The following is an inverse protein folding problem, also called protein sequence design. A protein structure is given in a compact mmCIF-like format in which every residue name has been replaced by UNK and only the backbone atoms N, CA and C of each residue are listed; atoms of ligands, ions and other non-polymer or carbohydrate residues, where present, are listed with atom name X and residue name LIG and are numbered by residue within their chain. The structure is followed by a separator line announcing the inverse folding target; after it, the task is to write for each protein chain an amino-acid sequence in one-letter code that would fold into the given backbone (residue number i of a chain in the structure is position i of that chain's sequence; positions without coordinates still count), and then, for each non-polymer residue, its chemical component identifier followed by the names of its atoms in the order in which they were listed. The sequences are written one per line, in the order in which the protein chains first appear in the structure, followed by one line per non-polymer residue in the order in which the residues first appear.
data_IF_368309815748
#
_entry.id   IF_368309815748
#
_cell.length_a   1.000
_cell.length_b   1.000
_cell.length_c   1.000
_cell.angle_alpha   90.00
_cell.angle_beta   90.00
_cell.angle_gamma   90.00
#
_symmetry.space_group_name_H-M   'P 1'
#
loop_
_entity.id
_entity.type
_entity.pdbx_description
1 polymer ?
#
# COMPACT_ATOMS: atom_id res chain seq x y z
N UNK A 1 -3.63 -8.20 4.73
CA UNK A 1 -5.00 -7.36 3.82
C UNK A 1 -4.74 -7.72 2.00
N UNK A 2 -5.84 -7.02 1.47
CA UNK A 2 -6.60 -7.50 -0.21
C UNK A 2 -6.30 -6.07 -0.81
N UNK A 3 -5.80 -5.57 -1.54
CA UNK A 3 -5.90 -4.25 -2.45
C UNK A 3 -6.95 -4.55 -3.67
N UNK A 4 -7.95 -4.05 -3.81
CA UNK A 4 -8.79 -3.97 -4.68
C UNK A 4 -8.72 -2.60 -4.95
N UNK A 5 -8.71 -3.16 -6.33
CA UNK A 5 -9.00 -1.72 -7.48
C UNK A 5 -10.61 -1.19 -7.68
N UNK A 6 -10.17 -0.05 -7.59
CA UNK A 6 -12.20 0.83 -7.55
C UNK A 6 -12.21 1.63 -8.69
N UNK A 7 -11.14 2.26 -9.60
CA UNK A 7 -11.08 2.92 -10.76
C UNK A 7 -11.67 2.40 -11.48
N UNK A 8 -12.92 2.94 -11.98
CA UNK A 8 -13.26 2.29 -13.28
C UNK A 8 -12.80 2.66 -14.91
N UNK A 9 -11.87 3.71 -14.87
CA UNK A 9 -11.79 4.00 -16.16
C UNK A 9 -10.51 3.72 -16.68
N UNK A 10 -9.68 3.42 -15.91
CA UNK A 10 -8.10 2.97 -16.41
C UNK A 10 -7.61 1.47 -15.28
N UNK A 11 -8.30 0.58 -14.53
CA UNK A 11 -8.49 0.07 -13.89
C UNK A 11 -9.78 -1.01 -13.95
N UNK A 12 -10.79 -0.72 -14.95
CA UNK A 12 -11.98 -1.81 -14.64
C UNK A 12 -12.48 -2.00 -13.14
N UNK A 13 -11.93 -0.87 -12.32
CA UNK A 13 -12.22 -1.40 -11.15
C UNK A 13 -13.90 -0.94 -10.79
N UNK A 14 -14.60 -0.89 -9.05
CA UNK A 14 -15.69 -0.82 -8.99
C UNK A 14 -15.78 -1.03 -7.26
N UNK A 15 -16.46 -0.07 -6.73
CA UNK A 15 -16.83 -0.38 -5.18
C UNK A 15 -17.38 -1.57 -5.00
N UNK A 16 -18.44 -2.20 -5.99
CA UNK A 16 -18.71 -3.29 -6.02
C UNK A 16 -17.95 -4.80 -5.85
N UNK A 17 -16.89 -4.19 -6.62
CA UNK A 17 -15.37 -5.31 -6.15
C UNK A 17 -14.81 -4.96 -4.76
N UNK A 18 -14.97 -4.15 -4.44
CA UNK A 18 -14.85 -3.72 -2.75
C UNK A 18 -15.72 -4.33 -2.03
N UNK A 19 -16.96 -4.48 -2.06
CA UNK A 19 -18.04 -5.17 -1.40
C UNK A 19 -17.61 -6.94 -1.74
N UNK A 20 -17.79 -7.07 -2.55
CA UNK A 20 -17.70 -8.87 -2.46
C UNK A 20 -16.25 -9.18 -2.53
N UNK A 21 -14.88 -8.19 -2.42
CA UNK A 21 -14.33 -8.58 -1.53
C UNK A 21 -14.40 -8.77 -0.23
N UNK A 22 -14.40 -7.74 0.35
CA UNK A 22 -14.56 -7.01 1.75
C UNK A 22 -15.61 -8.29 2.32
N UNK A 23 -16.81 -8.95 1.54
CA UNK A 23 -17.44 -10.15 2.48
C UNK A 23 -17.14 -11.16 2.59
N UNK A 24 -15.98 -11.74 1.13
CA UNK A 24 -15.42 -12.68 1.60
C UNK A 24 -14.20 -12.99 2.27
N UNK A 25 -13.48 -11.87 2.27
CA UNK A 25 -12.60 -11.88 3.12
C UNK A 25 -12.84 -11.76 5.08
N UNK A 26 -13.83 -11.32 5.09
CA UNK A 26 -14.43 -10.96 6.57
C UNK A 26 -14.48 -12.15 7.57
N UNK A 27 -14.87 -13.08 6.97
CA UNK A 27 -14.95 -14.72 7.79
C UNK A 27 -13.10 -14.48 8.11
N UNK A 28 -12.51 -14.45 7.43
CA UNK A 28 -11.20 -14.55 7.89
C UNK A 28 -10.13 -13.45 8.39
N UNK A 29 -10.79 -12.49 8.91
CA UNK A 29 -10.23 -11.60 9.45
C UNK A 29 -9.03 -10.89 8.58
N UNK A 30 -9.81 -10.81 7.30
CA UNK A 30 -8.50 -10.10 6.25
C UNK A 30 -9.06 -8.97 6.04
N UNK A 31 -8.61 -7.74 6.11
CA UNK A 31 -8.95 -6.35 5.75
C UNK A 31 -9.17 -6.29 3.77
N UNK A 32 -9.65 -5.73 3.63
CA UNK A 32 -10.23 -5.50 2.24
C UNK A 32 -9.29 -3.93 2.20
N UNK A 33 -9.01 -3.22 1.34
CA UNK A 33 -8.34 -1.63 1.28
C UNK A 33 -8.41 -1.43 -0.14
N UNK A 34 -9.23 0.00 -0.19
CA UNK A 34 -9.87 0.36 -1.26
C UNK A 34 -8.48 1.61 -2.09
N UNK A 35 -8.12 0.71 -3.34
CA UNK A 35 -7.28 1.43 -4.19
C UNK A 35 -7.52 2.04 -5.39
N UNK A 36 -7.67 3.18 -5.17
CA UNK A 36 -8.21 4.49 -6.12
C UNK A 36 -7.31 5.26 -6.22
N UNK A 37 -7.88 6.47 -6.92
CA UNK A 37 -7.64 8.29 -6.76
C UNK A 37 -8.24 9.26 -5.67
N UNK A 38 -7.94 8.33 -4.73
CA UNK A 38 -8.92 9.43 -3.37
C UNK A 38 -8.36 10.94 -3.49
N UNK A 39 -9.46 11.75 -3.81
CA UNK A 39 -8.91 13.41 -3.73
C UNK A 39 -10.19 14.19 -3.04
N UNK A 40 -10.60 13.48 -1.50
CA UNK A 40 -12.12 13.96 -0.72
C UNK A 40 -12.28 12.73 0.18
N UNK A 41 -12.42 13.26 1.04
CA UNK A 41 -12.36 12.74 2.59
C UNK A 41 -14.24 11.59 2.58
N UNK A 42 -14.90 12.32 1.83
CA UNK A 42 -15.93 11.47 1.54
C UNK A 42 -16.36 10.09 1.15
N UNK A 43 -15.22 10.20 0.22
CA UNK A 43 -15.04 8.62 -0.74
C UNK A 43 -13.71 7.96 0.62
N UNK A 44 -13.28 8.17 1.61
CA UNK A 44 -13.28 7.18 2.65
C UNK A 44 -14.62 6.81 3.25
N UNK A 45 -15.63 7.55 3.29
CA UNK A 45 -16.95 7.11 3.79
C UNK A 45 -17.65 6.10 3.28
N UNK A 46 -17.33 6.25 1.72
CA UNK A 46 -17.95 5.53 0.61
C UNK A 46 -17.21 3.73 1.09
N UNK A 47 -16.13 4.48 0.93
CA UNK A 47 -15.00 2.66 1.02
C UNK A 47 -15.32 2.03 2.62
N UNK A 48 -15.77 2.87 4.02
CA UNK A 48 -16.32 2.47 5.10
C UNK A 48 -17.37 1.61 4.49
N UNK A 49 -18.07 2.26 4.31
CA UNK A 49 -19.87 2.15 3.75
C UNK A 49 -19.41 0.26 2.62
N UNK A 50 -18.83 0.24 1.68
CA UNK A 50 -18.55 -1.18 0.79
C UNK A 50 -17.89 -1.74 1.76
N UNK A 51 -17.38 -1.91 3.30
CA UNK A 51 -16.68 -3.04 3.74
C UNK A 51 -14.85 -2.84 3.79
N UNK A 52 -14.13 -1.55 3.30
CA UNK A 52 -13.01 -1.33 3.05
C UNK A 52 -12.57 -1.47 4.90
N UNK A 53 -11.33 -2.04 4.80
CA UNK A 53 -10.93 -1.90 6.56
C UNK A 53 -9.57 -1.12 6.10
N UNK A 54 -9.38 -0.21 4.82
CA UNK A 54 -8.08 0.40 4.96
C UNK A 54 -8.52 1.16 3.56
N UNK A 55 -7.83 2.46 3.12
CA UNK A 55 -7.69 3.16 2.30
C UNK A 55 -6.25 3.64 1.26
N UNK A 56 -6.10 4.13 0.36
CA UNK A 56 -4.92 4.76 -0.51
C UNK A 56 -5.04 5.67 -0.49
N UNK A 57 -4.04 6.34 0.02
CA UNK A 57 -4.14 7.55 -0.45
C UNK A 57 -2.55 8.27 -0.98
N UNK A 58 -2.69 8.95 -2.28
CA UNK A 58 -1.22 9.59 -3.25
C UNK A 58 -1.25 10.76 -2.49
N UNK A 59 0.02 10.76 -2.00
CA UNK A 59 0.84 12.04 -1.26
C UNK A 59 0.62 12.88 -2.37
N UNK A 60 0.82 13.17 -3.55
CA UNK A 60 1.17 13.88 -4.19
C UNK A 60 -0.11 14.82 -5.15
N UNK A 61 -1.28 13.90 -4.97
CA UNK A 61 -2.36 14.67 -5.71
C UNK A 61 -3.10 14.81 -4.42
N UNK A 62 -2.88 15.00 -3.23
CA UNK A 62 -3.69 16.10 -2.46
C UNK A 62 -2.43 16.95 -1.72
N UNK A 63 -3.85 18.33 -1.48
CA UNK A 63 -2.93 19.15 -0.15
C UNK A 63 -2.81 18.60 0.73
N UNK A 64 -1.92 19.65 2.24
CA UNK A 64 -1.61 19.20 3.12
C UNK A 64 -3.50 18.59 3.91
N UNK A 65 -4.08 20.23 3.65
CA UNK A 65 -5.69 20.33 4.24
C UNK A 65 -6.57 18.46 4.07
N UNK A 66 -6.68 18.76 2.69
CA UNK A 66 -7.17 17.25 2.21
C UNK A 66 -6.65 16.23 2.86
N UNK A 67 -4.90 16.13 2.77
CA UNK A 67 -4.29 14.71 3.05
C UNK A 67 -5.05 14.56 4.74
N UNK A 68 -4.97 15.47 6.01
CA UNK A 68 -5.06 15.56 7.13
C UNK A 68 -6.70 15.12 7.08
N UNK A 69 -7.27 15.74 6.49
CA UNK A 69 -9.03 15.44 6.43
C UNK A 69 -9.00 14.09 6.21
N UNK A 70 -8.52 13.46 5.46
CA UNK A 70 -8.55 12.19 4.43
C UNK A 70 -8.10 11.56 5.79
N UNK A 71 -7.19 11.67 6.22
CA UNK A 71 -6.57 10.70 7.36
C UNK A 71 -7.33 10.71 8.80
N UNK A 72 -8.00 12.03 9.09
CA UNK A 72 -8.88 11.95 10.09
C UNK A 72 -10.25 11.35 10.05
N UNK A 73 -10.70 11.32 9.10
CA UNK A 73 -11.73 10.56 8.58
C UNK A 73 -11.80 9.18 8.67
N UNK A 74 -10.61 8.74 8.03
CA UNK A 74 -10.13 7.25 7.84
C UNK A 74 -10.03 6.63 9.45
N UNK A 75 -9.73 7.52 10.54
CA UNK A 75 -9.19 7.17 11.79
C UNK A 75 -10.52 7.34 12.50
N UNK A 76 -11.14 7.94 12.16
CA UNK A 76 -12.80 7.96 12.88
C UNK A 76 -13.77 6.54 12.44
N UNK A 77 -13.39 5.97 11.23
CA UNK A 77 -14.34 5.37 10.59
C UNK A 77 -13.41 3.86 11.21
N UNK A 78 -11.87 4.07 11.50
CA UNK A 78 -11.23 2.77 12.05
C UNK A 78 -10.53 1.87 10.37
N UNK A 79 -9.85 3.04 9.57
CA UNK A 79 -9.54 2.12 8.34
C UNK A 79 -8.23 2.70 8.92
N UNK A 80 -7.19 2.12 8.11
CA UNK A 80 -5.88 2.54 8.36
C UNK A 80 -5.76 2.78 6.62
N UNK A 81 -4.56 3.92 6.35
CA UNK A 81 -4.63 4.70 5.32
C UNK A 81 -2.56 4.19 4.88
N UNK A 82 -2.86 3.83 3.40
CA UNK A 82 -1.46 3.62 2.89
C UNK A 82 -1.09 4.68 2.48
N UNK A 83 -0.19 5.87 2.65
CA UNK A 83 0.76 6.57 2.36
C UNK A 83 1.08 6.41 1.07
N UNK A 84 0.72 6.96 -0.31
CA UNK A 84 2.02 6.31 -1.47
C UNK A 84 2.51 7.90 -1.61
N UNK A 85 4.04 7.22 -1.77
CA UNK A 85 4.76 8.38 -1.98
C UNK A 85 5.85 7.34 -3.22
N UNK A 86 6.26 8.40 -4.66
CA UNK A 86 6.78 8.17 -5.55
C UNK A 86 8.66 8.95 -5.45
N UNK A 87 8.74 9.92 -4.57
CA UNK A 87 9.70 10.66 -4.66
C UNK A 87 10.57 10.98 -3.26
N UNK A 88 11.73 11.14 -3.06
CA UNK A 88 12.27 11.84 -1.87
C UNK A 88 11.25 13.13 -1.49
N UNK A 89 10.45 14.04 -2.27
CA UNK A 89 9.32 14.70 -1.72
C UNK A 89 8.01 14.96 -1.50
N UNK A 90 7.58 13.72 -1.95
CA UNK A 90 6.75 12.90 -1.18
C UNK A 90 6.56 12.50 0.72
N UNK A 91 8.14 11.88 0.31
CA UNK A 91 8.45 11.19 1.66
C UNK A 91 8.61 12.24 2.54
N UNK A 92 9.01 13.76 2.32
CA UNK A 92 9.47 14.55 3.26
C UNK A 92 8.20 15.26 3.64
N UNK A 93 6.87 14.97 2.86
CA UNK A 93 5.18 14.87 3.16
C UNK A 93 4.91 14.36 4.17
N UNK A 94 5.21 13.08 3.89
CA UNK A 94 5.15 12.28 4.90
C UNK A 94 5.81 12.05 5.81
N UNK A 95 6.88 12.37 6.08
CA UNK A 95 6.90 12.94 7.74
C UNK A 95 6.63 14.33 8.34
N UNK A 96 6.41 15.29 7.54
CA UNK A 96 5.21 16.27 7.94
C UNK A 96 3.87 15.72 8.28
N UNK A 97 3.73 15.10 7.89
CA UNK A 97 2.39 14.40 8.21
C UNK A 97 2.26 13.51 9.47
N UNK A 98 2.96 12.21 9.56
CA UNK A 98 3.92 11.85 10.78
C UNK A 98 3.76 12.76 12.07
N UNK A 99 4.55 13.60 11.81
CA UNK A 99 5.01 14.54 12.94
C UNK A 99 3.38 15.45 13.33
N UNK A 100 2.48 15.27 12.23
CA UNK A 100 1.74 16.60 12.71
C UNK A 100 0.52 15.47 13.77
N UNK A 101 0.35 14.18 12.96
CA UNK A 101 -1.16 13.03 13.08
C UNK A 101 -0.37 12.08 14.30
N UNK A 102 0.71 11.99 14.18
CA UNK A 102 1.25 10.51 14.96
C UNK A 102 1.42 9.40 13.71
N UNK A 103 1.75 8.31 14.16
CA UNK A 103 2.19 6.90 13.13
C UNK A 103 0.56 6.07 12.94
N UNK A 104 -0.46 6.45 13.81
CA UNK A 104 -1.86 5.66 14.44
C UNK A 104 -2.32 5.26 13.12
N UNK A 105 -2.46 4.23 12.72
CA UNK A 105 -3.14 3.31 11.70
C UNK A 105 -2.49 4.01 10.38
N UNK A 106 -1.59 4.53 10.08
CA UNK A 106 -1.32 4.43 9.10
C UNK A 106 0.40 3.78 8.25
N UNK A 107 0.30 3.70 6.65
CA UNK A 107 1.36 2.94 6.36
C UNK A 107 2.11 3.69 5.32
N UNK A 108 3.31 3.82 5.43
CA UNK A 108 4.34 4.25 4.28
C UNK A 108 4.97 3.81 3.29
N UNK A 109 4.01 3.71 1.92
CA UNK A 109 4.11 3.29 0.88
C UNK A 109 4.90 3.50 -0.38
N UNK A 110 6.32 3.06 -1.17
CA UNK A 110 7.36 3.74 -2.02
C UNK A 110 6.50 2.81 -3.52
N UNK A 111 5.63 3.40 -4.13
CA UNK A 111 5.26 2.77 -5.20
C UNK A 111 6.35 2.73 -6.98
N UNK A 112 7.16 1.82 -7.08
CA UNK A 112 8.03 1.92 -8.15
C UNK A 112 7.16 1.99 -9.56
N UNK A 113 6.17 2.02 -9.66
CA UNK A 113 5.45 2.39 -10.51
C UNK A 113 5.13 3.97 -10.94
N UNK A 114 5.39 3.98 -12.12
CA UNK A 114 5.47 5.91 -12.47
C UNK A 114 3.76 6.00 -13.08
N UNK A 115 2.96 6.79 -12.77
CA UNK A 115 1.85 7.28 -12.88
C UNK A 115 1.59 7.79 -14.10
N UNK A 116 2.61 8.34 -14.68
CA UNK A 116 2.27 8.46 -16.39
C UNK A 116 2.26 7.71 -17.29
N UNK A 117 3.40 6.93 -17.07
CA UNK A 117 3.93 5.94 -18.41
C UNK A 117 3.19 4.20 -17.92
N UNK A 118 2.93 4.35 -16.49
CA UNK A 118 2.58 2.99 -15.89
C UNK A 118 4.04 1.82 -15.66
N UNK A 119 5.05 2.47 -16.23
CA UNK A 119 6.09 1.33 -15.98
C UNK A 119 6.59 1.53 -14.98
N UNK A 120 7.51 0.31 -14.61
CA UNK A 120 8.26 -0.06 -13.34
C UNK A 120 9.06 0.40 -13.07
N UNK A 121 9.72 1.27 -12.69
CA UNK A 121 11.54 1.58 -12.04
C UNK A 121 11.65 1.01 -10.82
N UNK A 122 12.89 -0.22 -11.57
CA UNK A 122 13.23 -1.52 -10.23
C UNK A 122 13.97 -0.51 -9.10
N UNK A 123 14.89 0.41 -9.46
CA UNK A 123 15.32 0.91 -8.65
C UNK A 123 15.03 2.08 -7.66
N UNK A 124 13.83 2.57 -7.73
CA UNK A 124 13.00 3.12 -6.77
C UNK A 124 12.58 2.97 -5.48
N UNK A 125 12.93 1.42 -5.62
CA UNK A 125 12.02 0.93 -3.88
C UNK A 125 13.94 0.87 -3.16
N UNK A 126 14.95 0.99 -3.85
CA UNK A 126 16.09 0.35 -3.43
C UNK A 126 16.58 2.14 -2.78
N UNK A 127 16.68 2.66 -3.66
CA UNK A 127 16.55 4.48 -4.03
C UNK A 127 16.47 5.24 -2.31
N UNK A 128 14.63 4.79 -2.16
CA UNK A 128 14.00 5.76 -1.49
C UNK A 128 13.88 4.80 -0.14
N UNK A 129 14.26 3.96 -0.03
CA UNK A 129 14.48 2.75 1.11
C UNK A 129 14.67 3.46 2.47
N UNK A 130 16.00 4.30 2.36
CA UNK A 130 16.83 5.08 3.34
C UNK A 130 16.00 6.52 3.85
N UNK A 131 15.03 6.80 3.17
CA UNK A 131 14.49 7.63 3.08
C UNK A 131 12.73 7.77 3.92
N UNK A 132 12.67 6.08 3.77
CA UNK A 132 11.02 5.79 4.80
C UNK A 132 11.40 6.43 6.22
N UNK A 133 10.48 6.88 6.64
CA UNK A 133 10.26 7.06 8.17
C UNK A 133 10.60 6.33 8.78
N UNK A 134 11.00 6.83 10.37
CA UNK A 134 10.90 5.18 11.26
C UNK A 134 9.49 4.89 12.02
N UNK A 135 8.94 4.10 12.87
CA UNK A 135 8.50 4.15 13.68
C UNK A 135 6.46 4.08 12.80
N UNK A 136 6.76 4.01 11.32
CA UNK A 136 5.51 3.28 10.53
C UNK A 136 6.03 2.11 9.62
N UNK A 137 5.01 1.01 9.75
CA UNK A 137 5.17 0.20 8.61
C UNK A 137 5.62 0.84 7.14
N UNK A 138 6.29 -0.01 6.59
CA UNK A 138 6.88 0.25 5.27
C UNK A 138 6.51 -0.29 4.42
N UNK A 139 5.46 0.28 3.03
CA UNK A 139 5.34 -0.61 2.26
C UNK A 139 5.89 -0.61 0.57
N UNK A 140 6.59 -1.70 0.18
CA UNK A 140 7.11 -1.95 -0.91
C UNK A 140 5.51 -2.09 -2.07
N UNK A 141 6.02 -1.32 -3.05
CA UNK A 141 4.74 -1.42 -3.84
C UNK A 141 4.94 -1.61 -5.70
N UNK A 142 4.56 -2.53 -6.57
CA UNK A 142 4.75 -2.72 -7.75
C UNK A 142 6.55 -2.95 -7.57
N UNK A 143 6.87 -3.93 -8.92
CA UNK A 143 7.81 -4.96 -9.08
C UNK A 143 8.29 -5.44 -8.36
N UNK A 144 7.21 -6.00 -7.31
CA UNK A 144 7.70 -7.36 -6.25
C UNK A 144 7.24 -8.28 -7.06
N UNK A 145 7.68 -9.50 -7.91
CA UNK A 145 7.25 -10.07 -8.56
C UNK A 145 8.03 -11.60 -8.75
N UNK A 146 8.87 -11.77 -7.62
CA UNK A 146 9.65 -13.27 -7.34
C UNK A 146 9.75 -13.33 -5.72
N UNK A 147 10.58 -14.37 -5.32
CA UNK A 147 11.08 -14.89 -4.39
C UNK A 147 12.43 -13.74 -3.95
N UNK A 148 13.12 -13.81 -5.16
CA UNK A 148 14.56 -12.91 -5.06
C UNK A 148 13.99 -11.64 -4.82
N UNK A 149 13.07 -10.57 -5.54
CA UNK A 149 12.48 -9.22 -5.10
C UNK A 149 11.75 -9.33 -3.63
N UNK A 150 11.40 -10.35 -3.38
CA UNK A 150 10.80 -10.31 -2.01
C UNK A 150 11.96 -10.41 -0.75
N UNK A 151 12.80 -10.79 -1.20
CA UNK A 151 14.16 -10.98 -0.67
C UNK A 151 14.98 -9.38 -0.89
N UNK A 152 15.15 -9.02 -1.73
CA UNK A 152 15.67 -7.73 -2.04
C UNK A 152 15.43 -6.81 -1.13
N UNK A 153 13.19 -6.52 -1.38
CA UNK A 153 12.34 -5.44 -0.61
C UNK A 153 13.04 -5.56 1.01
N UNK A 154 13.04 -6.71 1.81
CA UNK A 154 13.25 -7.02 2.52
C UNK A 154 14.64 -6.59 3.64
N UNK A 155 15.09 -6.94 2.52
CA UNK A 155 16.98 -6.42 3.28
C UNK A 155 16.87 -4.98 2.91
N UNK A 156 16.41 -4.10 1.77
CA UNK A 156 16.30 -2.85 2.00
C UNK A 156 15.42 -2.00 2.89
N UNK A 157 14.67 -3.24 4.18
CA UNK A 157 13.79 -2.45 5.26
C UNK A 157 12.44 -2.29 5.13
N UNK A 158 11.89 -3.05 3.57
CA UNK A 158 10.03 -2.84 4.17
C UNK A 158 9.99 -4.09 4.81
N UNK A 159 8.78 -3.43 5.31
CA UNK A 159 7.56 -4.41 6.03
C UNK A 159 6.51 -5.43 5.39
N UNK A 160 6.33 -4.66 4.63
CA UNK A 160 5.13 -5.56 3.48
C UNK A 160 5.41 -5.34 2.42
N UNK A 161 4.98 -5.96 1.33
CA UNK A 161 5.06 -6.26 -0.18
C UNK A 161 3.22 -5.84 -0.76
N UNK A 162 3.27 -4.58 -2.11
CA UNK A 162 2.07 -5.10 -2.59
C UNK A 162 2.55 -5.50 -3.64
N UNK A 163 1.77 -7.15 -3.67
CA UNK A 163 1.76 -8.24 -5.08
C UNK A 163 0.53 -8.05 -5.75
N UNK A 164 0.32 -7.79 -6.88
CA UNK A 164 -0.63 -8.37 -7.55
C UNK A 164 -0.32 -9.44 -9.11
N UNK A 165 0.18 -8.22 -9.73
CA UNK A 165 0.19 -8.77 -11.33
C UNK A 165 0.55 -10.01 -11.38
N UNK A 166 2.15 -10.02 -10.42
CA UNK A 166 3.00 -11.45 -10.20
C UNK A 166 1.85 -12.65 -9.96
N UNK A 167 0.61 -12.53 -9.22
CA UNK A 167 0.02 -13.72 -8.55
C UNK A 167 -1.30 -13.92 -9.32
N UNK A 168 -1.46 -12.66 -10.11
CA UNK A 168 -2.49 -13.09 -10.87
C UNK A 168 -1.80 -13.46 -12.45
N UNK A 169 -0.77 -13.14 -12.62
CA UNK A 169 -0.41 -13.77 -14.58
C UNK A 169 -0.43 -15.20 -14.58
N UNK A 170 -0.92 -16.06 -13.74
CA UNK A 170 -0.41 -17.62 -13.54
C UNK A 170 -0.05 -18.41 -12.99
N UNK A 171 0.04 -20.13 -12.79
CA UNK A 171 0.04 -20.91 -12.07
C UNK A 171 -0.13 -20.78 -10.45
N UNK A 172 0.40 -21.22 -9.73
CA UNK A 172 -0.43 -21.08 -8.46
C UNK A 172 0.13 -19.75 -7.75
N UNK A 173 -0.94 -18.98 -7.44
CA UNK A 173 -0.72 -17.91 -6.79
C UNK A 173 -0.20 -18.49 -5.24
N UNK A 174 -0.95 -19.33 -4.47
CA UNK A 174 -0.44 -19.51 -3.38
C UNK A 174 1.27 -20.54 -2.76
N UNK A 175 1.42 -21.02 -3.68
CA UNK A 175 2.66 -21.47 -4.00
C UNK A 175 3.73 -20.22 -3.98
N UNK A 176 3.76 -19.28 -4.86
CA UNK A 176 4.35 -18.36 -4.80
C UNK A 176 4.54 -16.80 -4.26
N UNK A 177 2.99 -17.24 -3.18
CA UNK A 177 3.16 -16.37 -2.19
C UNK A 177 4.12 -16.60 -0.77
N UNK A 178 4.30 -17.84 -0.83
CA UNK A 178 4.76 -18.76 0.18
C UNK A 178 5.96 -19.04 0.43
N UNK A 179 6.67 -18.96 -1.51
CA UNK A 179 7.67 -18.64 -1.35
C UNK A 179 8.54 -17.54 -1.05
N UNK A 180 7.88 -15.98 -1.64
CA UNK A 180 8.34 -15.29 -1.45
C UNK A 180 8.01 -14.64 0.20
N UNK A 181 7.24 -14.83 0.78
CA UNK A 181 7.27 -15.04 2.64
C UNK A 181 8.35 -15.36 2.90
N UNK A 182 8.93 -16.90 2.62
CA UNK A 182 9.52 -17.62 3.31
C UNK A 182 11.07 -16.75 2.97
N UNK A 183 11.26 -16.07 1.40
CA UNK A 183 12.61 -15.68 1.43
C UNK A 183 12.95 -14.09 2.40
N UNK A 184 11.37 -13.79 2.33
CA UNK A 184 11.19 -12.31 2.98
C UNK A 184 11.74 -12.23 4.77
N UNK A 185 11.37 -13.43 5.13
CA UNK A 185 11.75 -13.87 6.58
C UNK A 185 12.57 -14.20 6.62
N UNK A 186 13.54 -14.83 5.73
CA UNK A 186 15.02 -15.20 5.88
C UNK A 186 16.00 -14.36 5.92
N UNK A 187 15.50 -13.66 4.84
CA UNK A 187 16.83 -12.30 5.05
C UNK A 187 16.38 -11.21 6.46
N UNK A 188 15.45 -10.96 6.63
CA UNK A 188 15.36 -10.18 7.97
C UNK A 188 15.80 -10.67 9.15
N UNK A 189 15.41 -12.16 9.01
CA UNK A 189 16.02 -12.92 10.35
C UNK A 189 17.73 -13.03 10.72
N UNK A 190 18.30 -12.66 9.11
CA UNK A 190 19.92 -12.60 8.68
C UNK A 190 20.44 -11.46 8.64
N UNK A 191 19.28 -10.29 8.92
CA UNK A 191 19.61 -8.50 9.35
C UNK A 191 19.83 -8.42 10.64
N UNK A 192 19.19 -9.45 11.41
CA UNK A 192 18.87 -9.38 12.90
C UNK A 192 20.57 -9.84 13.85
N UNK A 193 21.01 -10.69 12.66
CA UNK A 193 22.52 -10.91 13.39
C UNK A 193 23.54 -10.25 12.96
#
# INVERSE_FOLDING_TARGET
AVSVLTEPTRFDGSLDHLRTAAQALAPLGVPAMRKDFLVDSYQVIEARAAGAGGVLAILRMLSEAELEALIRQARALELFVLLEAFDEQDLGRLDGVLGRLGPEGLLAGVNSRDLATLQVVPSRLGQLARHLPAGVARVAESGVGSPEDARRVAEAGYDLALVGSALMSGGDPAALASAMLSAARAARRAAIR
#
